data_IF_833529389500
#
_entry.id   IF_833529389500
#
_cell.length_a   1.000
_cell.length_b   1.000
_cell.length_c   1.000
_cell.angle_alpha   90.00
_cell.angle_beta   90.00
_cell.angle_gamma   90.00
#
_symmetry.space_group_name_H-M   'P 1'
#
loop_
_entity.id
_entity.type
_entity.pdbx_description
1 polymer ?
#
# COMPACT_ATOMS: atom_id res chain seq x y z
N UNK A 1 6.07 -14.74 33.27
CA UNK A 1 7.03 -15.04 32.01
C UNK A 1 7.04 -16.27 31.65
N UNK A 2 6.93 -17.05 30.81
CA UNK A 2 7.08 -18.00 30.31
C UNK A 2 9.04 -18.81 30.64
N UNK A 3 9.50 -19.60 30.49
CA UNK A 3 10.81 -20.19 30.49
C UNK A 3 11.33 -19.96 29.47
N UNK A 4 12.82 -19.59 28.87
CA UNK A 4 13.31 -19.25 28.03
C UNK A 4 13.36 -20.55 26.65
N UNK A 5 13.19 -21.37 27.45
CA UNK A 5 13.23 -22.97 26.63
C UNK A 5 11.65 -23.16 25.89
N UNK A 6 10.55 -22.91 27.01
CA UNK A 6 9.25 -23.38 26.78
C UNK A 6 8.91 -22.27 26.08
N UNK A 7 9.72 -21.05 25.53
CA UNK A 7 9.55 -19.71 24.30
C UNK A 7 9.98 -20.17 22.73
N UNK A 8 11.20 -20.54 23.33
CA UNK A 8 12.05 -21.50 21.78
C UNK A 8 11.02 -22.59 21.40
N UNK A 9 10.68 -23.54 22.27
CA UNK A 9 9.92 -24.37 22.14
C UNK A 9 8.70 -24.18 21.19
N UNK A 10 8.22 -23.13 21.80
CA UNK A 10 6.49 -22.51 21.67
C UNK A 10 6.49 -21.96 19.90
N UNK A 11 7.46 -21.27 20.27
CA UNK A 11 8.34 -20.77 18.31
C UNK A 11 8.21 -22.04 17.41
N UNK A 12 9.16 -22.81 17.96
CA UNK A 12 9.29 -24.53 16.71
C UNK A 12 8.14 -24.80 16.83
N UNK A 13 7.04 -25.08 17.43
CA UNK A 13 5.60 -25.39 17.23
C UNK A 13 4.95 -24.67 16.66
N UNK A 14 5.62 -23.00 16.17
CA UNK A 14 4.42 -22.40 15.64
C UNK A 14 2.92 -21.84 16.54
N UNK A 15 3.59 -22.07 18.03
CA UNK A 15 2.71 -20.72 18.53
C UNK A 15 3.05 -19.73 18.67
N UNK A 16 2.12 -18.93 18.27
CA UNK A 16 2.20 -17.64 18.19
C UNK A 16 1.53 -16.76 19.80
N UNK A 17 1.25 -15.76 19.84
CA UNK A 17 1.23 -14.90 20.83
C UNK A 17 -0.40 -15.06 21.18
N UNK A 18 -1.19 -14.97 20.00
CA UNK A 18 -2.52 -15.45 19.98
C UNK A 18 -3.20 -16.39 19.18
N UNK A 19 -4.00 -17.23 19.14
CA UNK A 19 -4.59 -18.13 18.39
C UNK A 19 -5.60 -17.98 17.23
N UNK A 20 -6.14 -16.85 17.49
CA UNK A 20 -7.14 -16.33 16.17
C UNK A 20 -6.20 -14.77 15.87
N UNK A 21 -6.31 -14.78 14.26
CA UNK A 21 -5.70 -13.22 14.29
C UNK A 21 -7.58 -12.79 13.70
N UNK A 22 -7.63 -11.93 14.79
CA UNK A 22 -9.10 -11.10 14.60
C UNK A 22 -9.06 -9.46 13.43
N UNK A 23 -7.82 -8.77 13.82
CA UNK A 23 -7.79 -7.63 13.08
C UNK A 23 -7.45 -8.40 11.87
N UNK A 24 -6.85 -9.66 11.33
CA UNK A 24 -6.95 -9.53 9.71
C UNK A 24 -8.14 -10.48 9.03
N UNK A 25 -9.04 -10.43 9.83
CA UNK A 25 -10.49 -11.19 9.87
C UNK A 25 -11.17 -10.41 9.29
N UNK A 26 -11.10 -8.94 10.32
CA UNK A 26 -11.70 -7.59 10.23
C UNK A 26 -11.58 -6.82 8.98
N UNK A 27 -10.41 -6.39 8.87
CA UNK A 27 -9.42 -5.80 7.74
C UNK A 27 -10.30 -6.53 6.37
N UNK A 28 -10.53 -8.35 6.35
CA UNK A 28 -10.80 -8.69 5.32
C UNK A 28 -12.01 -8.62 5.13
N UNK A 29 -12.69 -8.80 5.75
CA UNK A 29 -14.34 -7.97 5.99
C UNK A 29 -15.17 -6.96 5.21
N UNK A 30 -13.73 -6.21 6.02
CA UNK A 30 -14.53 -4.48 5.55
C UNK A 30 -13.61 -4.46 4.20
N UNK A 31 -12.50 -5.18 3.52
CA UNK A 31 -11.86 -4.79 2.44
C UNK A 31 -13.07 -5.55 1.16
N UNK A 32 -13.70 -6.83 1.40
CA UNK A 32 -14.52 -7.20 0.56
C UNK A 32 -16.35 -6.23 0.52
N UNK A 33 -16.36 -6.24 1.87
CA UNK A 33 -17.47 -4.43 1.76
C UNK A 33 -17.19 -3.72 0.97
N UNK A 34 -15.86 -3.32 0.85
CA UNK A 34 -15.80 -1.98 0.23
C UNK A 34 -15.28 -2.25 -0.79
N UNK A 35 -15.33 -3.19 -1.48
CA UNK A 35 -15.07 -3.72 -2.76
C UNK A 35 -16.48 -4.33 -3.33
N UNK A 36 -17.47 -3.90 -2.30
CA UNK A 36 -19.06 -4.76 -2.89
C UNK A 36 -19.32 -3.20 -3.52
N UNK A 37 -18.89 -1.75 -2.55
CA UNK A 37 -19.47 -0.72 -3.14
C UNK A 37 -18.95 0.35 -4.17
N UNK A 38 -17.49 -0.37 -4.36
CA UNK A 38 -16.80 -0.12 -5.51
C UNK A 38 -17.50 -0.45 -6.82
N UNK A 39 -17.85 -2.11 -6.78
CA UNK A 39 -18.45 -2.42 -8.04
C UNK A 39 -20.18 -1.57 -8.42
N UNK A 40 -20.76 -1.65 -6.97
CA UNK A 40 -22.38 -0.96 -7.03
C UNK A 40 -21.83 0.92 -7.49
N UNK A 41 -20.77 1.09 -7.09
CA UNK A 41 -20.70 2.40 -7.79
C UNK A 41 -20.55 2.95 -9.28
N UNK A 42 -19.27 1.79 -9.30
CA UNK A 42 -19.43 1.66 -10.75
C UNK A 42 -20.78 1.37 -11.76
N UNK A 43 -21.24 -0.11 -11.24
CA UNK A 43 -22.76 -0.13 -11.84
C UNK A 43 -23.62 1.13 -11.48
N UNK A 44 -24.07 1.80 -11.19
CA UNK A 44 -24.43 2.85 -10.92
C UNK A 44 -24.29 4.25 -11.85
N UNK A 45 -22.87 4.75 -12.41
CA UNK A 45 -22.56 5.07 -13.15
C UNK A 45 -22.23 5.10 -14.67
N UNK A 46 -21.62 3.97 -14.75
CA UNK A 46 -21.42 3.29 -16.06
C UNK A 46 -22.86 2.05 -16.80
N UNK A 47 -23.25 1.81 -15.93
CA UNK A 47 -24.64 0.63 -16.40
C UNK A 47 -23.90 -0.67 -16.02
N UNK A 48 -22.49 -1.23 -15.44
CA UNK A 48 -22.47 -2.50 -15.39
C UNK A 48 -21.34 -2.60 -14.13
N UNK A 49 -20.96 -3.07 -13.30
CA UNK A 49 -20.60 -3.32 -11.58
C UNK A 49 -19.18 -3.60 -12.56
N UNK A 50 -18.42 -3.76 -13.89
CA UNK A 50 -17.24 -3.91 -14.49
C UNK A 50 -16.95 -2.61 -15.63
N UNK A 51 -15.92 -2.25 -15.62
CA UNK A 51 -15.23 -1.54 -16.49
C UNK A 51 -15.16 -1.96 -17.87
N UNK A 52 -15.66 -2.30 -19.11
CA UNK A 52 -15.05 -2.82 -20.44
C UNK A 52 -15.31 -1.54 -20.90
N UNK A 53 -15.50 0.01 -21.00
CA UNK A 53 -15.65 0.43 -21.63
C UNK A 53 -15.11 1.92 -20.82
N UNK A 54 -14.25 2.66 -21.46
CA UNK A 54 -13.97 3.20 -23.00
C UNK A 54 -12.87 1.97 -22.98
N UNK A 55 -12.14 1.83 -22.23
CA UNK A 55 -10.87 0.31 -22.27
C UNK A 55 -11.17 -0.54 -21.18
N UNK A 56 -10.94 -1.77 -21.58
CA UNK A 56 -11.47 -2.84 -20.72
C UNK A 56 -10.20 -2.80 -19.69
N UNK A 57 -11.05 -2.99 -18.50
CA UNK A 57 -10.30 -3.16 -17.37
C UNK A 57 -9.19 -4.30 -17.15
N UNK A 58 -7.74 -4.61 -17.02
CA UNK A 58 -7.14 -5.81 -17.39
C UNK A 58 -7.57 -6.71 -15.87
N UNK A 59 -7.83 -5.87 -14.93
CA UNK A 59 -7.63 -6.79 -13.46
C UNK A 59 -9.53 -7.07 -13.44
N UNK A 60 -10.43 -6.63 -14.15
CA UNK A 60 -11.55 -6.75 -14.34
C UNK A 60 -12.31 -6.29 -12.85
N UNK A 61 -12.57 -4.86 -12.90
CA UNK A 61 -12.96 -4.16 -12.19
C UNK A 61 -13.87 -3.22 -12.36
N UNK A 62 -13.45 -1.77 -11.32
CA UNK A 62 -14.74 -0.44 -11.74
C UNK A 62 -13.40 0.46 -12.72
N UNK A 63 -14.44 1.05 -12.97
CA UNK A 63 -13.23 2.26 -13.44
C UNK A 63 -12.11 3.19 -12.73
N UNK A 64 -11.58 3.84 -13.37
CA UNK A 64 -10.47 4.58 -12.66
C UNK A 64 -10.49 5.57 -11.79
N UNK A 65 -11.97 6.67 -12.63
CA UNK A 65 -12.70 7.61 -11.93
C UNK A 65 -13.52 7.25 -11.21
N UNK A 66 -14.28 5.88 -10.90
CA UNK A 66 -14.63 5.35 -10.15
C UNK A 66 -13.79 5.20 -8.39
N UNK A 67 -13.13 4.68 -9.03
CA UNK A 67 -11.69 4.15 -7.88
C UNK A 67 -11.44 6.06 -7.42
N UNK A 68 -10.91 6.72 -7.97
CA UNK A 68 -10.69 8.17 -7.82
C UNK A 68 -11.63 8.98 -7.05
N UNK A 69 -12.73 8.65 -7.51
CA UNK A 69 -14.31 8.88 -6.44
C UNK A 69 -14.29 8.60 -4.84
N UNK A 70 -13.86 7.36 -5.02
CA UNK A 70 -14.39 6.59 -3.41
C UNK A 70 -12.77 6.68 -2.95
N UNK A 71 -11.87 7.14 -2.99
CA UNK A 71 -10.72 8.15 -2.55
C UNK A 71 -9.63 7.21 -2.93
N UNK A 72 -9.44 6.59 -4.03
CA UNK A 72 -7.93 6.01 -4.63
C UNK A 72 -6.72 6.87 -3.63
N UNK A 73 -5.64 6.61 -4.26
CA UNK A 73 -4.69 7.91 -4.03
C UNK A 73 -4.54 8.45 -5.59
N UNK A 74 -4.62 9.36 -5.60
CA UNK A 74 -4.23 10.54 -6.98
C UNK A 74 -3.97 11.81 -6.63
N UNK A 75 -2.42 11.50 -7.12
CA UNK A 75 -2.00 13.30 -6.78
C UNK A 75 -2.52 14.53 -7.14
N UNK A 76 -3.30 14.56 -8.07
CA UNK A 76 -4.20 15.99 -8.32
C UNK A 76 -5.44 16.30 -7.50
N UNK A 77 -6.12 14.87 -6.80
CA UNK A 77 -6.82 15.44 -5.87
C UNK A 77 -6.46 15.71 -4.38
N UNK A 78 -4.91 15.72 -4.20
CA UNK A 78 -4.39 15.66 -2.58
C UNK A 78 -3.64 16.83 -2.74
N UNK A 79 -2.80 17.35 -3.87
CA UNK A 79 -2.21 18.67 -3.74
C UNK A 79 -1.70 19.45 -5.47
N UNK A 80 -1.77 20.72 -5.68
CA UNK A 80 -1.52 21.05 -6.99
C UNK A 80 -0.54 21.10 -7.47
N UNK A 81 -0.74 20.09 -8.77
CA UNK A 81 0.40 19.87 -9.67
C UNK A 81 0.63 20.72 -10.62
N UNK A 82 1.77 20.89 -10.84
CA UNK A 82 2.45 21.68 -12.06
C UNK A 82 1.83 21.25 -13.38
N UNK A 83 1.36 21.91 -13.96
CA UNK A 83 0.47 21.69 -15.28
C UNK A 83 -0.98 21.18 -15.24
N UNK A 84 -1.67 21.07 -14.09
CA UNK A 84 -2.61 20.66 -13.89
C UNK A 84 -3.69 21.47 -12.56
N UNK A 85 -4.33 22.12 -13.44
CA UNK A 85 -5.59 23.09 -12.02
C UNK A 85 -6.44 22.39 -12.22
N UNK A 86 -7.14 23.03 -10.86
CA UNK A 86 -8.69 22.09 -10.22
C UNK A 86 -9.56 22.28 -11.63
N UNK A 87 -9.79 22.87 -12.56
CA UNK A 87 -10.42 22.73 -13.54
C UNK A 87 -9.92 22.05 -15.07
N UNK A 88 -9.08 21.09 -14.54
CA UNK A 88 -8.33 20.59 -15.90
C UNK A 88 -10.11 19.53 -16.04
N UNK A 89 -9.85 19.25 -17.10
CA UNK A 89 -10.90 18.62 -17.79
C UNK A 89 -10.66 16.71 -17.39
N UNK A 90 -11.09 16.10 -17.35
CA UNK A 90 -10.95 14.29 -17.48
C UNK A 90 -12.51 13.91 -17.59
N UNK A 91 -11.83 12.53 -18.18
CA UNK A 91 -13.39 11.72 -18.52
C UNK A 91 -14.61 11.52 -17.20
N UNK A 92 -15.31 12.15 -17.52
CA UNK A 92 -16.32 11.84 -16.59
C UNK A 92 -17.00 10.39 -15.68
N UNK A 93 -16.91 10.36 -14.33
CA UNK A 93 -17.52 9.07 -14.12
C UNK A 93 -18.36 8.48 -14.89
N UNK A 94 -19.54 8.55 -15.46
CA UNK A 94 -19.96 8.01 -16.50
C UNK A 94 -19.71 8.11 -17.48
N UNK A 95 -18.67 9.03 -18.42
CA UNK A 95 -18.46 8.30 -19.19
C UNK A 95 -17.71 7.29 -19.91
N UNK A 96 -18.48 6.69 -21.03
CA UNK A 96 -18.03 4.85 -21.79
C UNK A 96 -17.51 4.93 -22.90
N UNK A 97 -16.93 6.29 -23.44
CA UNK A 97 -16.80 6.68 -24.55
C UNK A 97 -15.78 6.50 -24.93
N UNK A 98 -14.88 6.22 -26.13
CA UNK A 98 -13.69 6.29 -26.83
C UNK A 98 -13.60 7.23 -28.08
N UNK A 99 -13.01 7.81 -28.33
CA UNK A 99 -12.76 8.76 -27.12
C UNK A 99 -13.68 9.66 -26.19
N UNK A 100 -13.13 10.51 -24.88
CA UNK A 100 -14.25 10.81 -23.89
C UNK A 100 -15.06 12.07 -24.91
N UNK A 101 -16.37 11.45 -24.43
CA UNK A 101 -17.50 12.67 -24.72
C UNK A 101 -18.07 13.63 -23.49
N UNK A 102 -17.72 13.23 -22.39
CA UNK A 102 -18.34 14.18 -21.35
C UNK A 102 -17.00 14.29 -20.21
N UNK A 103 -16.88 15.42 -19.85
CA UNK A 103 -15.55 15.64 -19.67
C UNK A 103 -16.16 16.41 -18.36
N UNK A 104 -14.99 16.28 -17.13
CA UNK A 104 -15.57 17.05 -15.55
C UNK A 104 -14.37 17.49 -15.25
N UNK A 105 -14.86 18.52 -14.33
CA UNK A 105 -13.09 19.27 -13.32
C UNK A 105 -12.47 17.83 -12.62
N UNK A 106 -11.39 17.99 -12.55
CA UNK A 106 -10.98 16.80 -11.51
C UNK A 106 -11.55 17.51 -9.96
N UNK A 107 -11.88 18.03 -9.78
CA UNK A 107 -12.88 18.89 -8.45
C UNK A 107 -13.71 17.80 -8.20
N UNK A 108 -14.77 17.84 -9.63
CA UNK A 108 -15.89 16.13 -9.80
C UNK A 108 -15.21 15.03 -9.32
N UNK A 109 -14.44 14.79 -9.94
CA UNK A 109 -14.02 13.65 -10.19
C UNK A 109 -13.60 13.35 -8.80
N UNK A 110 -12.70 14.01 -8.17
CA UNK A 110 -12.69 13.97 -6.79
C UNK A 110 -13.38 13.18 -5.67
N UNK A 111 -14.29 14.23 -5.88
CA UNK A 111 -15.97 13.65 -5.39
C UNK A 111 -15.57 14.56 -3.88
N UNK A 112 -16.24 13.86 -2.89
CA UNK A 112 -16.41 14.59 -1.23
C UNK A 112 -16.60 15.68 -0.93
N UNK A 113 -17.96 16.28 -2.02
CA UNK A 113 -18.19 17.72 -1.68
C UNK A 113 -17.06 18.76 -1.81
N UNK A 114 -16.56 18.53 -2.83
CA UNK A 114 -15.59 19.89 -3.87
C UNK A 114 -14.43 20.18 -2.51
N UNK A 115 -13.97 21.37 -3.06
CA UNK A 115 -13.02 21.60 -2.50
C UNK A 115 -13.45 22.95 -2.42
N UNK A 116 -14.02 23.67 -1.78
CA UNK A 116 -14.96 25.34 -1.08
C UNK A 116 -14.11 26.20 -1.95
N UNK A 117 -12.61 26.30 -1.28
CA UNK A 117 -11.60 27.08 -1.08
C UNK A 117 -10.45 27.24 -2.68
N UNK A 118 -11.23 25.94 -3.65
CA UNK A 118 -9.99 26.12 -4.78
C UNK A 118 -8.94 24.81 -4.31
N UNK A 119 -8.75 24.29 -2.99
CA UNK A 119 -7.38 23.62 -2.58
C UNK A 119 -7.44 22.30 -1.70
N UNK A 120 -7.39 21.38 -2.40
CA UNK A 120 -7.05 20.01 -1.58
C UNK A 120 -6.76 20.32 0.01
N UNK A 121 -8.12 20.56 0.94
CA UNK A 121 -7.73 20.46 2.12
C UNK A 121 -7.16 19.32 2.93
N UNK A 122 -6.86 19.82 4.00
CA UNK A 122 -5.80 18.21 5.18
C UNK A 122 -6.58 17.02 5.27
N UNK A 123 -8.01 17.30 5.32
CA UNK A 123 -8.87 16.13 5.84
C UNK A 123 -8.86 15.43 4.43
N UNK A 124 -8.83 15.83 3.10
CA UNK A 124 -8.52 14.93 2.37
C UNK A 124 -7.57 14.42 1.64
N UNK A 125 -6.27 15.11 2.20
CA UNK A 125 -5.17 14.76 2.28
C UNK A 125 -4.25 13.65 2.97
N UNK A 126 -5.18 13.78 3.97
CA UNK A 126 -4.62 12.37 4.64
C UNK A 126 -6.16 11.00 4.79
N UNK A 127 -6.70 11.44 4.36
CA UNK A 127 -7.59 10.57 4.25
C UNK A 127 -7.64 9.37 2.48
N UNK A 128 -6.98 10.01 1.52
CA UNK A 128 -6.50 9.44 0.61
C UNK A 128 -4.78 8.81 0.56
N UNK A 129 -4.65 9.09 1.75
CA UNK A 129 -3.07 8.04 2.11
C UNK A 129 -4.03 6.37 2.72
N UNK A 130 -4.98 6.04 3.33
CA UNK A 130 -5.37 5.83 4.08
C UNK A 130 -6.61 4.76 3.49
N UNK A 131 -7.85 5.77 2.59
CA UNK A 131 -8.73 5.04 2.14
C UNK A 131 -8.03 3.92 0.64
N UNK A 132 -7.01 4.30 0.22
CA UNK A 132 -6.14 3.36 -1.05
C UNK A 132 -6.52 1.71 -0.27
N UNK A 133 -6.15 1.77 0.89
CA UNK A 133 -5.42 0.39 1.74
C UNK A 133 -6.66 -0.65 1.53
N UNK A 134 -8.05 -0.19 1.01
CA UNK A 134 -9.18 -0.94 1.52
C UNK A 134 -9.90 -0.61 -0.23
N UNK A 135 -9.68 -0.19 -1.00
CA UNK A 135 -9.75 -0.29 -2.45
C UNK A 135 -8.93 -1.37 -3.32
N UNK A 136 -10.06 -1.55 -4.26
CA UNK A 136 -8.71 -2.28 -5.12
C UNK A 136 -9.19 -2.26 -6.82
N UNK A 137 -8.32 -2.37 -7.90
CA UNK A 137 -8.85 -2.15 -8.95
C UNK A 137 -9.71 -3.33 -9.61
N UNK A 138 -9.72 -4.74 -9.28
CA UNK A 138 -10.84 -5.29 -9.78
C UNK A 138 -11.08 -6.84 -8.84
N UNK A 139 -11.66 -7.99 -9.56
CA UNK A 139 -11.55 -9.07 -8.80
C UNK A 139 -10.10 -9.76 -8.63
N UNK A 140 -9.58 -9.85 -9.67
CA UNK A 140 -8.46 -10.60 -9.10
C UNK A 140 -7.31 -10.08 -8.27
N UNK A 141 -7.48 -8.74 -9.08
CA UNK A 141 -6.36 -7.50 -7.27
C UNK A 141 -6.75 -8.40 -5.95
N UNK A 142 -8.26 -8.28 -5.92
CA UNK A 142 -8.59 -8.06 -4.38
C UNK A 142 -8.28 -9.74 -4.10
N UNK A 143 -8.67 -10.85 -5.03
CA UNK A 143 -8.05 -12.29 -4.78
C UNK A 143 -6.62 -12.52 -4.51
N UNK A 144 -5.92 -11.83 -5.22
CA UNK A 144 -5.08 -12.14 -4.92
C UNK A 144 -4.10 -11.23 -3.67
N UNK A 145 -4.64 -10.10 -3.04
CA UNK A 145 -4.38 -9.55 -1.91
C UNK A 145 -4.55 -10.51 -0.52
N UNK A 146 -6.37 -10.77 -0.88
CA UNK A 146 -7.41 -11.65 0.21
C UNK A 146 -6.65 -12.37 0.44
N UNK A 147 -5.92 -13.49 -0.59
CA UNK A 147 -4.86 -14.54 -0.42
C UNK A 147 -3.52 -14.47 0.26
N UNK A 148 -2.89 -13.29 -0.21
CA UNK A 148 -1.90 -13.02 0.99
C UNK A 148 -1.82 -12.53 2.10
N UNK A 149 -2.77 -11.75 2.44
CA UNK A 149 -3.52 -11.33 3.46
C UNK A 149 -3.76 -12.54 4.51
N UNK A 150 -4.75 -13.67 4.31
CA UNK A 150 -5.19 -14.40 4.99
C UNK A 150 -4.13 -15.75 5.32
N UNK A 151 -2.79 -15.73 4.54
CA UNK A 151 -1.55 -16.73 4.65
C UNK A 151 -0.96 -16.41 5.21
N UNK A 152 -0.25 -14.71 4.89
CA UNK A 152 0.85 -14.24 5.76
C UNK A 152 0.63 -12.92 6.46
N UNK A 153 -0.05 -12.04 6.33
CA UNK A 153 -0.71 -11.01 7.36
C UNK A 153 -1.29 -12.19 8.98
N UNK A 154 -1.90 -13.19 8.54
CA UNK A 154 -2.75 -13.62 9.64
C UNK A 154 -1.73 -14.71 10.34
N UNK A 155 -0.51 -15.09 9.65
CA UNK A 155 0.40 -15.63 10.54
C UNK A 155 0.99 -14.60 11.73
N UNK A 156 1.77 -13.46 11.05
CA UNK A 156 2.19 -12.39 11.71
C UNK A 156 1.28 -12.10 12.91
N UNK A 157 -0.04 -11.72 12.59
CA UNK A 157 -0.95 -11.08 13.49
C UNK A 157 -1.14 -12.20 14.74
N UNK A 158 -1.11 -13.46 14.53
CA UNK A 158 -1.36 -14.78 15.34
C UNK A 158 0.43 -14.70 16.59
N UNK A 159 1.13 -14.09 15.63
CA UNK A 159 2.60 -14.44 16.28
C UNK A 159 3.14 -13.01 16.92
N UNK A 160 2.41 -11.95 16.30
CA UNK A 160 3.06 -10.18 16.64
C UNK A 160 1.89 -10.20 17.58
N UNK A 161 0.70 -10.70 17.89
CA UNK A 161 -0.79 -10.25 18.54
C UNK A 161 -1.22 -9.08 17.88
N UNK A 162 -2.43 -8.30 17.86
CA UNK A 162 -3.55 -7.79 17.36
C UNK A 162 -2.71 -6.39 17.27
N UNK A 163 -2.31 -5.74 18.50
CA UNK A 163 -2.28 -4.22 18.72
C UNK A 163 -0.67 -3.92 18.15
N UNK A 164 0.58 -4.66 17.71
CA UNK A 164 1.70 -4.58 17.50
C UNK A 164 1.00 -4.79 15.52
N UNK A 165 0.25 -5.64 15.15
CA UNK A 165 0.03 -6.17 13.63
C UNK A 165 -0.78 -4.89 12.96
N UNK A 166 -2.39 -4.43 14.16
CA UNK A 166 -2.70 -3.21 13.48
C UNK A 166 -1.20 -1.73 12.89
N UNK A 167 -0.64 -1.18 14.04
CA UNK A 167 -0.12 -0.36 14.03
C UNK A 167 0.97 -0.58 12.86
N UNK A 168 1.69 -1.95 12.71
CA UNK A 168 2.35 -2.45 11.51
C UNK A 168 1.81 -2.32 10.07
N UNK A 169 0.48 -2.75 10.08
CA UNK A 169 -0.08 -2.68 8.73
C UNK A 169 -0.70 -1.56 8.39
N UNK A 170 -1.10 -0.75 9.25
CA UNK A 170 -1.63 0.94 8.55
C UNK A 170 -0.22 1.45 8.40
N UNK A 171 0.67 1.68 9.31
CA UNK A 171 2.27 2.36 9.34
C UNK A 171 2.60 1.77 7.79
N UNK A 172 2.66 0.88 7.41
CA UNK A 172 3.55 0.11 6.89
C UNK A 172 2.34 0.89 4.83
N UNK A 173 1.02 0.47 5.02
CA UNK A 173 0.04 0.64 3.85
C UNK A 173 0.47 2.59 3.99
N UNK A 174 0.18 3.15 4.65
CA UNK A 174 0.11 4.68 4.29
C UNK A 174 1.41 5.00 4.19
N UNK A 175 2.45 4.65 4.62
CA UNK A 175 3.90 4.57 4.35
C UNK A 175 3.95 4.81 2.71
N UNK A 176 3.52 3.52 2.40
CA UNK A 176 3.79 2.86 1.08
C UNK A 176 2.69 3.94 0.16
N UNK A 177 1.67 4.21 0.43
CA UNK A 177 0.86 5.53 -0.19
C UNK A 177 1.19 6.36 -0.50
N UNK A 178 2.21 7.19 1.00
CA UNK A 178 2.82 8.58 0.86
C UNK A 178 4.31 8.55 -0.55
N UNK A 179 5.02 7.32 -0.21
CA UNK A 179 6.25 6.82 -0.96
C UNK A 179 6.02 6.86 -2.54
N UNK A 180 4.71 6.20 -2.84
CA UNK A 180 4.22 5.93 -4.54
C UNK A 180 3.70 7.57 -4.70
N UNK A 181 2.96 8.44 -3.85
CA UNK A 181 2.47 9.59 -3.42
C UNK A 181 3.56 10.34 -4.62
N UNK A 182 5.06 10.28 -4.08
CA UNK A 182 6.31 11.00 -4.02
C UNK A 182 6.60 10.27 -5.60
N UNK A 183 6.96 9.18 -6.02
CA UNK A 183 7.45 8.45 -7.15
C UNK A 183 7.27 7.92 -8.20
N UNK A 184 5.24 7.70 -7.79
CA UNK A 184 4.39 7.13 -9.66
C UNK A 184 4.01 8.53 -10.15
N UNK A 185 3.00 7.81 -11.09
CA UNK A 185 3.10 8.66 -12.11
C UNK A 185 1.76 9.33 -11.34
N UNK A 186 1.94 10.89 -11.67
CA UNK A 186 0.60 11.48 -10.98
C UNK A 186 -0.83 11.46 -11.78
N UNK A 187 -0.64 10.59 -12.62
CA UNK A 187 -1.95 10.98 -13.50
C UNK A 187 -2.63 9.59 -13.43
N UNK A 188 -1.97 8.75 -12.77
CA UNK A 188 -2.60 7.19 -12.88
C UNK A 188 -3.25 7.11 -11.42
N UNK A 189 -4.48 6.68 -10.60
CA UNK A 189 -4.58 5.95 -9.31
C UNK A 189 -4.19 5.13 -9.14
N UNK A 190 -4.61 4.83 -8.01
CA UNK A 190 -3.14 4.22 -6.87
C UNK A 190 -3.96 3.44 -6.01
N UNK A 191 -4.07 2.13 -5.92
CA UNK A 191 -5.29 1.59 -4.79
C UNK A 191 -4.65 -0.06 -4.04
N UNK A 192 -5.18 -0.51 -3.51
CA UNK A 192 -4.66 -2.42 -2.81
C UNK A 192 -3.73 -1.43 -1.63
N UNK A 193 -4.75 -2.91 -0.87
CA UNK A 193 -3.96 -3.58 0.80
C UNK A 193 -2.18 -3.69 0.20
N UNK A 194 -1.89 -4.14 -0.95
CA UNK A 194 -0.58 -4.90 -1.37
C UNK A 194 0.89 -3.97 -0.46
N UNK A 195 0.63 -2.91 -0.23
CA UNK A 195 1.66 -1.92 0.66
C UNK A 195 1.49 -2.50 1.90
N UNK A 196 0.59 -2.55 3.07
CA UNK A 196 0.59 -3.24 4.23
C UNK A 196 0.71 -4.80 4.04
N UNK A 197 0.78 -5.28 2.96
CA UNK A 197 0.50 -6.46 3.14
C UNK A 197 2.57 -7.05 3.13
N UNK A 198 2.85 -6.00 1.67
CA UNK A 198 4.34 -6.47 1.68
C UNK A 198 5.16 -5.87 3.19
N UNK A 199 4.35 -4.65 3.93
CA UNK A 199 5.15 -4.17 5.21
C UNK A 199 4.64 -5.90 6.24
N UNK A 200 3.86 -6.50 6.29
CA UNK A 200 3.52 -7.71 7.01
C UNK A 200 4.51 -8.97 6.25
N UNK A 201 5.08 -9.00 4.94
CA UNK A 201 6.04 -9.80 4.58
C UNK A 201 7.47 -9.85 5.19
N UNK A 202 7.84 -7.80 5.46
CA UNK A 202 8.92 -7.55 6.21
C UNK A 202 8.98 -8.30 7.44
N UNK A 203 7.96 -8.38 8.13
CA UNK A 203 7.98 -8.56 9.32
C UNK A 203 8.60 -10.28 9.76
N UNK A 204 8.41 -11.00 8.51
CA UNK A 204 8.60 -11.87 8.62
C UNK A 204 9.83 -11.95 8.30
N UNK A 205 10.84 -11.24 7.23
CA UNK A 205 12.13 -10.82 7.33
C UNK A 205 13.06 -11.33 8.50
N UNK A 206 12.35 -9.90 9.49
CA UNK A 206 12.48 -9.50 10.89
C UNK A 206 12.76 -10.81 11.51
N UNK A 207 11.57 -11.97 11.95
CA UNK A 207 11.52 -12.90 12.75
C UNK A 207 12.61 -13.82 11.62
N UNK A 208 13.02 -14.16 10.43
CA UNK A 208 14.03 -15.25 10.17
C UNK A 208 15.48 -14.72 10.77
N UNK A 209 15.49 -13.18 10.38
CA UNK A 209 16.99 -12.89 10.99
C UNK A 209 17.39 -12.88 12.58
N UNK A 210 16.15 -12.44 12.97
CA UNK A 210 16.41 -11.94 14.53
C UNK A 210 17.00 -13.50 15.40
N UNK A 211 15.93 -14.97 14.52
CA UNK A 211 15.51 -16.50 14.94
C UNK A 211 16.63 -17.07 13.95
N UNK A 212 17.24 -16.63 13.10
CA UNK A 212 18.63 -17.62 12.21
C UNK A 212 18.65 -18.98 12.68
N UNK A 213 18.66 -19.28 13.59
CA UNK A 213 19.60 -20.58 14.22
C UNK A 213 18.52 -21.46 14.62
N UNK A 214 16.75 -20.74 14.93
CA UNK A 214 15.94 -21.56 15.04
C UNK A 214 15.18 -21.93 13.85
N UNK A 215 15.44 -21.19 12.70
CA UNK A 215 14.19 -22.09 12.08
C UNK A 215 15.06 -23.30 10.79
N UNK A 216 14.67 -23.97 10.42
CA UNK A 216 15.06 -25.09 9.60
C UNK A 216 15.17 -24.39 8.25
N UNK A 217 16.46 -24.83 7.94
CA UNK A 217 17.33 -24.22 6.35
C UNK A 217 16.98 -22.87 5.98
N UNK A 218 17.45 -21.99 6.97
CA UNK A 218 17.42 -20.25 6.92
C UNK A 218 17.95 -19.72 5.74
N UNK A 219 18.57 -20.17 4.91
CA UNK A 219 19.19 -19.56 3.23
C UNK A 219 18.43 -19.89 2.81
N UNK A 220 17.66 -21.29 2.81
CA UNK A 220 16.72 -21.75 1.38
C UNK A 220 15.72 -20.91 1.61
N UNK A 221 15.16 -20.64 3.07
CA UNK A 221 13.75 -19.63 3.97
C UNK A 221 13.83 -18.15 2.57
N UNK A 222 15.47 -17.85 3.09
CA UNK A 222 15.74 -16.36 2.56
C UNK A 222 15.49 -16.15 1.14
N UNK A 223 16.16 -17.43 0.42
CA UNK A 223 16.04 -17.68 -1.53
C UNK A 223 14.78 -17.55 -1.68
N UNK A 224 13.80 -18.69 -1.27
CA UNK A 224 12.32 -18.21 -1.50
C UNK A 224 11.54 -16.85 -1.16
N UNK A 225 11.74 -16.52 0.03
CA UNK A 225 11.19 -15.19 0.27
C UNK A 225 11.53 -14.00 -0.54
N UNK A 226 13.00 -13.98 -0.84
CA UNK A 226 13.39 -13.13 -1.90
C UNK A 226 12.92 -13.04 -3.35
N UNK A 227 12.88 -14.58 -3.82
CA UNK A 227 12.34 -14.97 -5.08
C UNK A 227 10.59 -13.94 -4.90
N UNK A 228 9.56 -14.35 -3.90
CA UNK A 228 8.51 -14.60 -3.63
C UNK A 228 8.32 -12.45 -3.43
N UNK A 229 9.50 -11.45 -3.21
CA UNK A 229 9.69 -10.33 -3.04
C UNK A 229 9.62 -9.70 -4.69
N UNK A 230 10.71 -10.28 -5.07
CA UNK A 230 10.93 -10.15 -6.72
C UNK A 230 9.56 -10.37 -7.49
N UNK A 231 9.25 -11.45 -7.84
CA UNK A 231 7.51 -11.45 -8.30
C UNK A 231 6.98 -10.37 -7.57
N UNK A 232 6.56 -10.21 -6.28
CA UNK A 232 5.56 -9.76 -5.92
C UNK A 232 5.65 -7.97 -6.29
N UNK A 233 7.22 -7.73 -6.21
CA UNK A 233 7.66 -5.94 -6.98
C UNK A 233 7.10 -5.80 -8.96
N UNK A 234 7.28 -7.74 -9.22
CA UNK A 234 7.14 -7.40 -10.39
C UNK A 234 5.65 -7.25 -11.17
N UNK A 235 5.08 -7.83 -10.01
CA UNK A 235 3.47 -7.66 -10.34
C UNK A 235 2.68 -6.25 -9.91
N UNK A 236 3.31 -5.40 -8.99
CA UNK A 236 2.41 -4.29 -8.44
C UNK A 236 3.71 -3.00 -8.80
N UNK A 237 3.05 -2.24 -7.97
CA UNK A 237 3.64 -0.70 -8.18
C UNK A 237 4.95 -0.45 -7.31
N UNK A 238 6.22 -0.75 -7.46
CA UNK A 238 7.54 -0.38 -7.21
C UNK A 238 7.54 -0.15 -5.58
N UNK A 239 6.98 1.67 -5.83
CA UNK A 239 7.42 2.34 -4.60
C UNK A 239 6.20 2.09 -3.40
N UNK A 240 5.00 1.51 -3.70
CA UNK A 240 4.48 1.85 -2.95
C UNK A 240 4.65 0.57 -2.02
N UNK A 241 5.24 -0.77 -2.86
CA UNK A 241 5.53 -1.98 -2.59
C UNK A 241 6.91 -1.92 -1.47
N UNK A 242 7.81 -0.99 -2.02
CA UNK A 242 9.15 -0.92 -1.42
C UNK A 242 8.84 0.33 -0.40
N UNK A 243 7.93 0.95 0.16
CA UNK A 243 7.80 2.10 0.96
C UNK A 243 7.07 1.25 2.28
N UNK A 244 5.76 0.11 1.85
CA UNK A 244 5.65 -0.65 2.38
C UNK A 244 6.48 -1.62 3.17
N UNK A 245 7.29 -2.35 2.59
CA UNK A 245 8.52 -3.18 2.89
C UNK A 245 9.22 -2.45 4.00
N UNK A 246 10.03 -1.37 3.22
CA UNK A 246 10.80 -0.27 4.43
C UNK A 246 10.31 -0.10 5.82
N UNK A 247 8.88 0.11 5.90
CA UNK A 247 8.22 0.76 6.98
C UNK A 247 7.80 -0.77 7.89
N UNK A 248 7.45 -1.86 7.36
CA UNK A 248 7.24 -2.28 7.65
C UNK A 248 8.41 -3.41 8.70
N UNK A 249 10.13 -3.56 7.83
CA UNK A 249 11.10 -3.78 8.42
C UNK A 249 11.43 -2.20 9.80
N UNK A 250 11.26 -1.59 9.77
CA UNK A 250 11.62 -0.69 11.22
C UNK A 250 10.61 -0.74 11.90
N UNK A 251 9.09 -0.63 11.42
CA UNK A 251 8.13 -1.12 12.91
C UNK A 251 8.02 -2.48 13.23
N UNK A 252 8.05 -3.58 12.51
CA UNK A 252 8.34 -4.96 12.90
C UNK A 252 9.19 -5.04 13.69
N UNK A 253 10.70 -4.56 13.56
CA UNK A 253 11.86 -4.61 14.62
C UNK A 253 11.21 -3.89 15.92
N UNK A 254 10.52 -3.24 15.81
CA UNK A 254 9.61 -2.31 17.04
C UNK A 254 9.05 -3.65 17.87
N UNK A 255 7.63 -4.00 17.10
CA UNK A 255 6.28 -4.63 17.77
C UNK A 255 6.51 -5.79 17.67
N UNK A 256 7.77 -6.47 16.51
CA UNK A 256 7.84 -8.14 16.58
C UNK A 256 8.37 -8.78 17.92
N UNK A 257 7.96 -9.32 18.75
CA UNK A 257 8.13 -10.22 19.94
C UNK A 257 9.50 -11.47 19.61
N UNK A 258 10.79 -10.58 19.80
CA UNK A 258 12.04 -11.26 19.91
C UNK A 258 12.10 -12.27 20.89
N UNK A 259 12.76 -13.52 20.63
CA UNK A 259 13.18 -14.17 21.96
C UNK A 259 14.78 -14.14 22.00
N UNK A 260 15.32 -13.49 22.88
CA UNK A 260 16.97 -13.32 23.08
C UNK A 260 17.65 -14.20 24.07
N UNK A 261 18.47 -14.72 23.39
CA UNK A 261 18.98 -15.95 24.77
C UNK A 261 19.79 -15.62 25.24
N UNK A 262 20.65 -14.58 24.34
CA UNK A 262 22.21 -13.74 24.86
C UNK A 262 22.13 -11.81 25.54
N UNK A 263 22.42 -11.41 26.38
CA UNK A 263 22.44 -10.32 26.80
C UNK A 263 22.92 -9.81 25.51
N UNK A 264 24.32 -10.52 24.85
CA UNK A 264 24.44 -9.33 23.19
C UNK A 264 23.65 -9.24 22.48
N UNK A 265 22.78 -10.41 22.30
CA UNK A 265 21.62 -10.38 21.13
C UNK A 265 20.72 -9.29 21.64
N UNK A 266 19.90 -9.40 23.02
CA UNK A 266 19.01 -8.54 23.39
C UNK A 266 19.37 -6.75 23.23
N UNK A 267 21.06 -6.91 24.05
CA UNK A 267 21.38 -4.91 23.61
C UNK A 267 21.20 -4.62 22.35
N UNK A 268 21.55 -5.75 21.34
CA UNK A 268 21.58 -5.54 19.78
C UNK A 268 20.41 -4.69 19.39
N UNK A 269 19.59 -6.02 19.99
CA UNK A 269 17.77 -5.70 19.30
C UNK A 269 16.88 -4.44 20.15
N UNK A 270 17.63 -4.04 21.70
CA UNK A 270 16.80 -2.77 21.97
C UNK A 270 17.12 -1.63 20.94
N UNK A 271 19.14 -1.69 20.94
CA UNK A 271 19.60 -0.55 20.11
C UNK A 271 18.26 -0.43 18.96
N UNK A 272 18.62 -1.29 18.27
CA UNK A 272 17.89 -1.16 16.87
C UNK A 272 16.01 -0.77 17.00
N UNK A 273 15.50 -1.23 18.07
CA UNK A 273 14.05 -0.75 18.76
C UNK A 273 14.03 0.98 18.95
N UNK A 274 15.30 1.14 19.74
CA UNK A 274 15.33 2.51 19.72
C UNK A 274 15.67 3.43 18.68
N UNK A 275 16.46 2.77 17.73
CA UNK A 275 16.68 3.71 16.40
C UNK A 275 15.81 3.35 15.81
N UNK A 276 14.87 2.48 15.76
CA UNK A 276 13.70 2.31 14.41
C UNK A 276 12.26 3.12 14.33
N UNK A 277 12.15 3.53 15.47
CA UNK A 277 11.26 4.56 15.73
C UNK A 277 11.27 5.73 15.62
N UNK A 278 12.47 6.67 16.27
CA UNK A 278 12.96 8.08 15.16
C UNK A 278 13.27 7.73 14.01
N UNK A 279 13.46 7.09 13.33
CA UNK A 279 14.14 6.34 12.30
C UNK A 279 12.46 6.93 11.19
N UNK A 280 11.78 6.03 11.92
CA UNK A 280 10.19 5.67 11.13
C UNK A 280 9.89 6.69 10.84
N UNK A 281 9.98 7.82 12.13
CA UNK A 281 8.87 9.09 12.46
C UNK A 281 9.86 9.89 11.69
N UNK A 282 10.90 10.42 11.38
CA UNK A 282 11.70 11.24 10.39
C UNK A 282 11.48 10.88 8.99
N UNK A 283 11.39 9.67 9.07
CA UNK A 283 11.09 9.06 7.17
C UNK A 283 9.82 9.57 6.49
N UNK A 284 8.53 9.63 7.79
CA UNK A 284 7.53 9.49 7.44
C UNK A 284 6.91 10.82 7.28
N UNK A 285 7.53 12.35 7.93
CA UNK A 285 7.73 13.71 8.27
C UNK A 285 7.89 14.43 6.60
N UNK A 286 9.24 13.53 6.71
CA UNK A 286 10.05 14.02 5.15
C UNK A 286 9.47 13.71 4.34
N UNK A 287 8.98 12.39 4.29
CA UNK A 287 8.34 11.84 2.55
C UNK A 287 6.96 12.91 2.65
N UNK A 288 5.92 13.33 3.81
CA UNK A 288 4.85 13.57 3.56
C UNK A 288 5.46 15.46 3.44
N UNK A 289 6.36 16.06 3.78
CA UNK A 289 6.91 16.95 3.33
C UNK A 289 7.05 17.67 1.83
N UNK A 290 8.04 16.57 1.58
CA UNK A 290 8.61 16.16 0.62
C UNK A 290 7.42 16.24 -0.87
N UNK A 291 6.63 15.62 -0.64
CA UNK A 291 4.80 15.53 -1.73
C UNK A 291 4.31 16.60 -1.16
N UNK A 292 4.45 17.42 -0.54
CA UNK A 292 3.07 18.88 -0.42
C UNK A 292 4.66 20.13 -1.01
N UNK A 293 5.65 19.92 -0.64
CA UNK A 293 6.17 21.10 -0.89
C UNK A 293 7.56 20.96 -2.57
N UNK A 294 7.45 19.52 -2.63
CA UNK A 294 8.44 19.32 -4.05
C UNK A 294 7.50 18.98 -5.10
N UNK A 295 7.86 19.21 -6.54
CA UNK A 295 7.63 19.34 -7.34
C UNK A 295 8.12 17.29 -7.55
N UNK A 296 7.15 16.80 -7.51
CA UNK A 296 7.61 15.08 -7.58
C UNK A 296 8.40 14.75 -8.80
N UNK A 297 8.46 15.48 -9.93
CA UNK A 297 9.56 15.24 -11.11
C UNK A 297 10.88 15.75 -10.88
N UNK A 298 11.09 17.24 -10.16
CA UNK A 298 11.96 17.85 -9.72
C UNK A 298 13.18 16.92 -8.77
N UNK A 299 12.58 16.38 -8.12
CA UNK A 299 13.31 15.98 -7.08
C UNK A 299 14.32 14.36 -7.79
N UNK A 300 13.63 13.87 -8.39
CA UNK A 300 14.31 12.73 -9.46
C UNK A 300 13.84 12.73 -10.78
N UNK A 301 14.74 12.76 -11.49
CA UNK A 301 14.30 12.56 -13.54
C UNK A 301 13.98 11.21 -13.62
N UNK A 302 14.85 9.98 -13.10
CA UNK A 302 14.44 8.75 -13.24
C UNK A 302 13.81 8.27 -12.52
N UNK A 303 12.80 8.38 -11.60
CA UNK A 303 11.88 7.59 -10.38
C UNK A 303 10.66 7.21 -11.20
N UNK A 304 10.21 8.35 -12.25
CA UNK A 304 9.07 7.87 -13.58
C UNK A 304 9.07 6.24 -13.78
N UNK A 305 10.26 5.97 -14.13
CA UNK A 305 10.47 4.58 -14.23
C UNK A 305 10.06 3.66 -13.51
N UNK A 306 10.01 3.72 -12.33
CA UNK A 306 9.92 2.94 -10.99
C UNK A 306 8.65 2.00 -11.03
N UNK A 307 7.53 3.16 -12.09
CA UNK A 307 6.16 3.17 -12.08
C UNK A 307 5.41 2.95 -13.59
N UNK A 308 6.70 2.50 -14.68
CA UNK A 308 6.62 2.42 -15.89
C UNK A 308 7.93 2.25 -16.62
N UNK A 309 7.30 1.31 -17.79
CA UNK A 309 8.79 0.90 -18.56
C UNK A 309 8.05 1.43 -19.49
N UNK A 310 9.45 2.12 -20.05
CA UNK A 310 9.68 3.40 -21.39
C UNK A 310 9.84 1.99 -22.40
N UNK A 311 8.23 1.43 -23.16
CA UNK A 311 8.51 0.54 -24.40
C UNK A 311 8.22 1.68 -25.80
N UNK A 312 9.29 1.28 -26.87
CA UNK A 312 9.58 2.14 -28.27
C UNK A 312 8.07 2.30 -28.81
N UNK A 313 7.21 1.38 -28.39
CA UNK A 313 5.65 1.83 -28.97
C UNK A 313 5.07 2.77 -28.70
N UNK A 314 5.20 3.44 -27.14
CA UNK A 314 3.81 4.05 -27.13
C UNK A 314 4.61 4.80 -25.88
N UNK A 315 4.41 6.55 -25.79
CA UNK A 315 5.02 8.00 -24.98
C UNK A 315 4.17 7.35 -23.53
N UNK A 316 4.33 6.38 -23.11
CA UNK A 316 3.33 6.28 -21.67
C UNK A 316 3.81 6.55 -20.36
N UNK A 317 5.33 6.82 -20.78
CA UNK A 317 5.98 7.14 -19.00
C UNK A 317 6.40 8.80 -19.50
N UNK A 318 5.70 9.82 -20.14
CA UNK A 318 5.64 11.07 -20.54
C UNK A 318 5.23 11.89 -19.32
N UNK A 319 4.74 11.56 -17.80
CA UNK A 319 3.67 11.88 -17.03
C UNK A 319 3.89 13.24 -16.34
N UNK A 320 3.47 13.85 -17.87
CA UNK A 320 2.87 15.12 -18.23
C UNK A 320 1.81 15.12 -17.25
N UNK A 321 0.88 14.28 -16.62
CA UNK A 321 -0.49 14.14 -16.24
C UNK A 321 -1.38 14.25 -17.12
N UNK A 322 -1.07 14.30 -18.80
CA UNK A 322 -1.91 13.80 -19.22
C UNK A 322 -2.20 12.41 -19.35
N UNK A 323 -3.27 11.87 -19.23
CA UNK A 323 -3.88 10.40 -19.31
C UNK A 323 -3.46 10.07 -20.83
#
# INVERSE_FOLDING_TARGET
KYPLEQRIENKKRGIGRQKYPFVVWALTIAMVGVFINELVVNARAQGSPLSFKPVVNPMLGPSESALINLGARFPPCMKSVTNISSSTLMPCLNDTANPPTILCTIEDVCGFGGWGDGTPNQWFRVTRFITPIFLHAGIIHILLNMLAQVIVSAQIEREMGSGGFFVTYFAAGIFGNVLGGNFSLVGAPSVGASGAIFGTVAVTWVDLFAHWRYHYQPRKRLAWMSVELVFGIALGYIPSHLGGLCMGLLVGTTFYPVISPTRRHKTIMWAFRLAAIPLAVVLFVVLIRNFYTSDPYAACSGCRYLSCIPLSSNNYCQGTGKP
#
